data_IF_371336656076
#
_entry.id   IF_371336656076
#
_cell.length_a   1.000
_cell.length_b   1.000
_cell.length_c   1.000
_cell.angle_alpha   90.00
_cell.angle_beta   90.00
_cell.angle_gamma   90.00
#
_symmetry.space_group_name_H-M   'P 1'
#
loop_
_entity.id
_entity.type
_entity.pdbx_description
1 polymer ?
#
# COMPACT_ATOMS: atom_id res chain seq x y z
N UNK A 1 19.09 -1.26 -8.18
CA UNK A 1 18.00 -1.27 -7.90
C UNK A 1 17.57 -2.82 -7.74
N UNK A 2 17.46 -3.66 -6.92
CA UNK A 2 17.08 -5.19 -6.91
C UNK A 2 15.37 -5.06 -6.58
N UNK A 3 14.78 -4.12 -6.51
CA UNK A 3 12.99 -4.20 -5.95
C UNK A 3 12.39 -3.81 -7.82
N UNK A 4 12.28 -4.73 -8.33
CA UNK A 4 11.67 -4.64 -9.96
C UNK A 4 10.03 -4.82 -10.03
N UNK A 5 9.70 -5.35 -8.77
CA UNK A 5 8.11 -5.05 -8.71
C UNK A 5 7.41 -4.63 -7.88
N UNK A 6 6.37 -4.29 -8.31
CA UNK A 6 5.28 -3.46 -7.23
C UNK A 6 4.04 -4.07 -7.23
N UNK A 7 3.43 -4.46 -6.33
CA UNK A 7 2.19 -4.94 -6.00
C UNK A 7 1.30 -3.88 -5.55
N UNK A 8 0.43 -3.41 -5.99
CA UNK A 8 -1.07 -2.45 -6.26
C UNK A 8 -2.53 -3.29 -5.31
N UNK A 9 -2.62 -3.03 -3.91
CA UNK A 9 -3.30 -3.61 -3.66
C UNK A 9 -5.21 -2.93 -4.17
N UNK A 10 -5.89 -3.42 -4.56
CA UNK A 10 -6.95 -2.57 -5.24
C UNK A 10 -8.47 -3.92 -5.33
N UNK A 11 -8.49 -4.42 -4.69
CA UNK A 11 -9.25 -5.74 -4.27
C UNK A 11 -11.05 -5.17 -3.25
N UNK A 12 -10.55 -4.49 -2.58
CA UNK A 12 -11.78 -4.03 -0.90
C UNK A 12 -12.16 -4.11 -1.83
N UNK A 13 -13.96 -3.91 -0.61
CA UNK A 13 -14.78 -3.20 -0.79
C UNK A 13 -15.14 -1.66 -0.98
N UNK A 14 -14.46 -1.16 -0.45
CA UNK A 14 -14.33 0.80 -0.06
C UNK A 14 -15.86 0.95 1.08
N UNK A 15 -16.49 0.16 1.78
CA UNK A 15 -17.34 0.24 2.51
C UNK A 15 -17.60 1.76 3.60
N UNK A 16 -16.34 2.04 3.97
CA UNK A 16 -16.46 3.16 4.27
C UNK A 16 -16.78 4.42 3.83
N UNK A 17 -16.34 4.77 2.65
CA UNK A 17 -17.33 5.45 1.22
C UNK A 17 -18.54 5.00 0.77
N UNK A 18 -19.19 4.11 1.53
CA UNK A 18 -20.70 4.44 0.65
C UNK A 18 -21.52 5.77 0.85
N UNK A 19 -21.95 6.00 -0.09
CA UNK A 19 -22.72 5.60 -1.18
C UNK A 19 -21.88 5.12 -2.22
N UNK A 20 -20.75 6.20 -2.32
CA UNK A 20 -19.68 6.20 -3.73
C UNK A 20 -19.17 4.98 -4.00
N UNK A 21 -18.88 4.08 -3.30
CA UNK A 21 -18.10 3.04 -3.78
C UNK A 21 -19.14 1.74 -4.17
N UNK A 22 -20.83 1.94 -4.05
CA UNK A 22 -21.41 1.11 -4.54
C UNK A 22 -21.65 0.47 -5.93
N UNK A 23 -20.95 2.14 -6.94
CA UNK A 23 -21.17 1.80 -8.17
C UNK A 23 -19.44 2.41 -8.95
N UNK A 24 -18.31 2.81 -7.74
CA UNK A 24 -17.35 3.01 -8.35
C UNK A 24 -16.39 2.39 -7.20
N UNK A 25 -15.20 1.36 -8.15
CA UNK A 25 -14.26 1.01 -6.98
C UNK A 25 -13.02 2.23 -6.27
N UNK A 26 -12.78 2.27 -4.89
CA UNK A 26 -12.44 2.82 -4.27
C UNK A 26 -11.38 3.20 -4.78
N UNK A 27 -10.37 2.33 -5.40
CA UNK A 27 -8.95 2.43 -6.32
C UNK A 27 -9.40 3.43 -7.67
N UNK A 28 -10.43 3.90 -8.19
CA UNK A 28 -10.89 4.61 -9.31
C UNK A 28 -11.23 6.35 -8.68
N UNK A 29 -11.60 6.13 -7.52
CA UNK A 29 -12.41 7.95 -7.07
C UNK A 29 -11.28 8.51 -7.52
N UNK A 30 -11.85 9.54 -7.67
CA UNK A 30 -11.04 10.95 -8.42
C UNK A 30 -11.15 11.99 -7.57
N UNK A 31 -9.91 12.25 -6.81
CA UNK A 31 -9.48 13.78 -6.24
C UNK A 31 -8.77 14.72 -6.86
N UNK A 32 -9.64 16.36 -6.94
CA UNK A 32 -8.85 17.24 -7.82
C UNK A 32 -8.00 16.70 -8.74
N UNK A 33 -9.53 16.56 -9.81
CA UNK A 33 -8.92 15.99 -11.08
C UNK A 33 -7.69 14.73 -11.49
N UNK A 34 -7.53 13.88 -10.02
CA UNK A 34 -6.39 12.43 -10.90
C UNK A 34 -7.00 11.32 -9.49
N UNK A 35 -6.97 10.36 -10.55
CA UNK A 35 -7.59 9.08 -10.67
C UNK A 35 -6.60 8.38 -8.89
N UNK A 36 -7.07 8.24 -8.09
CA UNK A 36 -6.40 7.50 -6.64
C UNK A 36 -5.32 6.41 -7.57
N UNK A 37 -5.70 5.34 -8.21
CA UNK A 37 -4.72 4.28 -9.16
C UNK A 37 -4.12 4.80 -9.62
N UNK A 38 -4.43 6.01 -10.55
CA UNK A 38 -3.22 6.23 -11.96
C UNK A 38 -1.95 7.01 -10.72
N UNK A 39 -2.37 7.86 -9.78
CA UNK A 39 -1.38 8.29 -9.04
C UNK A 39 -0.31 7.44 -8.33
N UNK A 40 -1.08 6.39 -7.90
CA UNK A 40 0.21 5.32 -7.59
C UNK A 40 0.98 4.50 -8.48
N UNK A 41 0.02 4.11 -9.49
CA UNK A 41 0.86 3.62 -10.92
C UNK A 41 2.18 4.71 -10.99
N UNK A 42 1.67 6.04 -11.10
CA UNK A 42 2.70 6.74 -12.01
C UNK A 42 3.59 6.86 -10.83
N UNK A 43 3.72 6.75 -9.56
CA UNK A 43 4.59 7.17 -8.76
C UNK A 43 5.30 5.92 -8.57
N UNK A 44 4.99 4.72 -8.60
CA UNK A 44 5.63 3.66 -9.02
C UNK A 44 6.91 3.34 -9.84
N UNK A 45 6.26 3.96 -11.14
CA UNK A 45 6.73 3.40 -12.46
C UNK A 45 8.20 4.56 -12.16
N UNK A 46 7.93 6.18 -11.77
CA UNK A 46 8.60 7.23 -11.21
C UNK A 46 9.86 6.57 -10.82
N UNK A 47 10.12 5.33 -9.71
CA UNK A 47 11.12 5.24 -8.91
C UNK A 47 12.07 3.94 -9.58
N UNK A 48 11.45 3.78 -10.93
CA UNK A 48 12.27 2.84 -11.71
C UNK A 48 11.69 1.33 -12.03
N UNK A 49 10.79 1.08 -11.04
CA UNK A 49 10.11 -0.28 -11.16
C UNK A 49 9.64 -0.78 -12.13
N UNK A 50 9.60 -2.02 -12.65
CA UNK A 50 9.60 -2.59 -14.35
C UNK A 50 7.89 -3.01 -14.08
N UNK A 51 7.77 -3.56 -13.18
CA UNK A 51 6.65 -4.85 -13.53
C UNK A 51 5.20 -4.31 -12.20
N UNK A 52 4.23 -4.08 -12.31
CA UNK A 52 3.43 -3.89 -11.35
C UNK A 52 2.59 -5.43 -11.41
N UNK A 53 2.06 -5.65 -9.99
CA UNK A 53 0.59 -6.86 -10.48
C UNK A 53 0.09 -5.95 -9.20
N UNK A 54 -1.46 -5.90 -9.75
CA UNK A 54 -2.47 -5.00 -9.23
C UNK A 54 -3.64 -6.23 -9.23
N UNK A 55 -3.94 -6.47 -7.93
CA UNK A 55 -5.03 -7.63 -7.75
C UNK A 55 -6.55 -6.78 -7.71
N UNK A 56 -7.84 -7.79 -7.75
CA UNK A 56 -8.50 -6.87 -8.56
C UNK A 56 -10.05 -7.87 -7.44
N UNK A 57 -11.11 -7.75 -6.90
CA UNK A 57 -12.51 -8.57 -6.87
C UNK A 57 -13.17 -7.96 -6.74
N UNK A 58 -13.66 -6.55 -5.91
CA UNK A 58 -14.73 -5.85 -5.92
C UNK A 58 -14.74 -4.97 -7.19
N UNK A 59 -15.75 -4.47 -8.07
CA UNK A 59 -16.13 -4.11 -9.10
C UNK A 59 -15.51 -4.35 -10.16
N UNK A 60 -14.61 -5.65 -10.26
CA UNK A 60 -13.05 -6.04 -10.99
C UNK A 60 -12.99 -5.12 -12.44
N UNK A 61 -14.31 -5.18 -13.19
CA UNK A 61 -14.33 -5.52 -15.04
C UNK A 61 -13.94 -3.68 -14.90
N UNK A 62 -14.49 -2.61 -14.01
CA UNK A 62 -14.09 -1.44 -13.77
C UNK A 62 -12.81 -0.81 -13.42
N UNK A 63 -12.19 -1.79 -12.77
CA UNK A 63 -10.31 -1.91 -12.83
C UNK A 63 -9.58 -2.32 -14.33
N UNK A 64 -9.91 -3.20 -14.16
CA UNK A 64 -9.87 -4.36 -15.72
C UNK A 64 -10.26 -2.94 -17.32
N UNK A 65 -10.70 -2.80 -16.76
CA UNK A 65 -11.39 -1.82 -18.26
C UNK A 65 -10.10 -0.49 -17.99
N UNK A 66 -10.56 0.44 -17.11
CA UNK A 66 -9.32 1.46 -16.52
C UNK A 66 -7.68 1.00 -17.02
N UNK A 67 -7.32 -0.21 -16.88
CA UNK A 67 -6.42 -0.67 -17.13
C UNK A 67 -5.88 -1.32 -18.08
N UNK A 68 -6.72 -1.48 -18.74
CA UNK A 68 -6.48 -2.03 -20.76
C UNK A 68 -6.38 -0.89 -21.64
N UNK A 69 -6.62 0.41 -21.30
CA UNK A 69 -6.59 1.52 -21.77
C UNK A 69 -5.33 2.83 -21.11
N UNK A 70 -4.72 1.80 -20.08
CA UNK A 70 -3.34 3.13 -19.40
C UNK A 70 -2.38 2.95 -20.13
N UNK A 71 -1.97 4.41 -20.53
CA UNK A 71 -0.80 4.22 -20.98
C UNK A 71 0.05 3.61 -20.74
N UNK A 72 0.39 3.20 -19.22
CA UNK A 72 1.29 2.05 -19.08
C UNK A 72 1.02 0.30 -18.94
N UNK A 73 0.03 0.03 -19.58
CA UNK A 73 -0.74 -1.12 -19.26
C UNK A 73 0.68 -2.40 -19.76
N UNK A 74 1.36 -2.13 -20.57
CA UNK A 74 2.50 -3.46 -20.92
C UNK A 74 3.12 -3.29 -19.87
N UNK A 75 3.18 -2.58 -18.10
CA UNK A 75 3.93 -2.50 -17.32
C UNK A 75 2.70 -3.35 -16.02
N UNK A 76 1.68 -3.28 -16.52
CA UNK A 76 0.65 -3.82 -15.63
C UNK A 76 0.35 -5.19 -15.80
N UNK A 77 0.14 -6.01 -15.06
CA UNK A 77 -0.51 -7.41 -15.14
C UNK A 77 -1.10 -7.65 -13.32
N UNK A 78 -2.65 -7.75 -14.22
CA UNK A 78 -4.26 -7.85 -12.96
C UNK A 78 -3.97 -9.39 -12.80
N UNK A 79 -3.97 -9.44 -11.21
CA UNK A 79 -4.54 -10.62 -10.88
C UNK A 79 -5.79 -10.33 -9.98
N UNK A 80 -6.53 -12.15 -10.49
CA UNK A 80 -7.30 -11.64 -9.90
C UNK A 80 -7.57 -12.70 -8.44
N UNK A 81 -8.36 -12.25 -7.74
CA UNK A 81 -8.31 -12.85 -6.27
C UNK A 81 -9.36 -13.86 -6.12
N UNK A 82 -9.91 -14.08 -7.17
CA UNK A 82 -10.87 -15.27 -7.28
C UNK A 82 -12.58 -15.22 -6.24
N UNK A 83 -12.88 -16.05 -5.82
CA UNK A 83 -14.70 -15.91 -5.40
C UNK A 83 -14.87 -15.62 -4.06
N UNK A 84 -13.42 -15.31 -3.16
CA UNK A 84 -13.68 -14.66 -2.17
C UNK A 84 -12.34 -13.90 -1.83
N UNK A 85 -12.79 -12.74 -1.07
CA UNK A 85 -11.76 -11.50 -0.69
C UNK A 85 -11.17 -11.77 -0.13
N UNK A 86 -9.63 -12.07 -0.15
CA UNK A 86 -8.48 -12.61 0.54
C UNK A 86 -7.99 -11.53 2.02
N UNK A 87 -8.50 -10.56 2.16
CA UNK A 87 -7.57 -9.78 2.83
C UNK A 87 -6.23 -9.35 2.54
N UNK A 88 -5.70 -7.78 2.99
CA UNK A 88 -4.40 -7.61 2.62
C UNK A 88 -3.19 -8.58 2.62
N UNK A 89 -2.96 -9.29 3.43
CA UNK A 89 -2.44 -10.78 3.49
C UNK A 89 -2.33 -11.64 2.29
N UNK A 90 -3.47 -12.00 2.07
CA UNK A 90 -3.87 -13.31 1.21
C UNK A 90 -3.37 -12.47 -0.28
N UNK A 91 -4.21 -11.21 -0.07
CA UNK A 91 -3.86 -10.68 -1.85
C UNK A 91 -2.57 -10.23 -2.05
N UNK A 92 -1.76 -10.15 -1.04
CA UNK A 92 -0.08 -10.01 -1.67
C UNK A 92 0.66 -11.02 -1.23
N UNK A 93 -0.08 -12.30 -0.71
CA UNK A 93 0.31 -13.86 -0.98
C UNK A 93 -0.24 -14.64 -2.24
N UNK A 94 -1.38 -13.83 -3.07
CA UNK A 94 -1.64 -14.99 -4.29
C UNK A 94 -0.63 -13.89 -5.22
N UNK A 95 -0.33 -12.50 -5.46
CA UNK A 95 0.53 -11.81 -6.17
C UNK A 95 1.86 -12.21 -6.14
N UNK A 96 2.30 -12.30 -5.09
CA UNK A 96 3.96 -12.88 -5.10
C UNK A 96 3.96 -14.19 -5.93
N UNK A 97 3.02 -14.61 -6.15
CA UNK A 97 3.25 -16.02 -7.31
C UNK A 97 3.91 -15.81 -8.58
N UNK A 98 3.37 -14.46 -8.87
CA UNK A 98 3.44 -13.79 -10.46
C UNK A 98 5.24 -12.77 -9.84
N UNK A 99 5.13 -12.83 -8.42
CA UNK A 99 6.99 -11.75 -8.55
C UNK A 99 7.86 -12.60 -9.05
N UNK A 100 9.10 -11.86 -10.14
CA UNK A 100 10.31 -12.46 -9.86
C UNK A 100 11.34 -11.90 -9.28
N UNK A 101 11.90 -12.62 -8.32
CA UNK A 101 12.90 -12.00 -7.19
C UNK A 101 11.98 -12.12 -5.93
N UNK A 102 13.21 -12.22 -4.70
CA UNK A 102 12.50 -12.61 -3.77
C UNK A 102 12.05 -10.59 -2.60
N UNK A 103 12.39 -9.75 -3.69
CA UNK A 103 11.64 -8.41 -2.54
C UNK A 103 10.68 -7.51 -3.45
N UNK A 104 9.57 -6.78 -3.08
CA UNK A 104 8.89 -6.35 -3.73
C UNK A 104 8.21 -5.11 -2.79
N UNK A 105 7.91 -3.81 -3.50
CA UNK A 105 7.28 -3.19 -2.83
C UNK A 105 5.43 -3.31 -2.92
N UNK A 106 4.90 -2.87 -1.79
CA UNK A 106 3.12 -2.87 -1.96
C UNK A 106 2.68 -1.89 -1.57
N UNK A 107 2.09 -1.41 -2.60
CA UNK A 107 1.24 0.07 -2.23
C UNK A 107 -0.53 -0.13 -2.19
N UNK A 108 -0.68 0.34 -1.24
CA UNK A 108 -2.28 1.01 -1.02
C UNK A 108 -2.45 2.07 -2.23
N UNK A 109 -3.58 1.92 -3.07
CA UNK A 109 -3.70 3.65 -3.71
C UNK A 109 -4.80 4.58 -3.23
N UNK A 110 -4.98 4.61 -2.20
CA UNK A 110 -6.35 5.38 -0.96
C UNK A 110 -5.37 6.23 -0.30
N UNK A 111 -3.89 6.27 -0.58
CA UNK A 111 -3.46 7.59 0.07
C UNK A 111 -3.13 8.40 -0.93
N UNK A 112 -3.16 10.15 -0.73
CA UNK A 112 -3.02 10.57 -2.17
C UNK A 112 -1.53 10.76 -2.50
N UNK A 113 -0.98 10.22 -3.29
CA UNK A 113 0.65 10.12 -3.72
C UNK A 113 1.05 10.85 -4.66
N UNK A 114 1.50 12.19 -3.90
CA UNK A 114 1.79 13.52 -4.69
C UNK A 114 3.51 13.08 -4.97
N UNK A 115 3.81 13.99 -5.99
CA UNK A 115 5.44 13.60 -6.54
C UNK A 115 5.91 13.58 -5.68
N UNK A 116 6.72 14.37 -4.68
CA UNK A 116 7.34 14.45 -3.28
C UNK A 116 7.47 13.76 -2.77
N UNK A 117 6.83 12.02 -2.70
CA UNK A 117 6.75 10.93 -2.61
C UNK A 117 7.76 9.99 -3.06
N UNK A 118 8.18 10.93 -3.88
CA UNK A 118 9.40 9.91 -4.84
C UNK A 118 10.59 10.03 -4.07
N UNK A 119 11.08 11.18 -3.81
CA UNK A 119 12.38 10.91 -3.16
C UNK A 119 11.87 10.51 -1.79
N UNK A 120 11.44 10.46 -0.75
CA UNK A 120 10.88 9.55 0.09
C UNK A 120 11.21 8.12 0.13
N UNK A 121 10.36 7.78 -1.31
CA UNK A 121 10.54 6.28 -1.29
C UNK A 121 11.77 5.52 -2.04
N UNK A 122 12.48 6.87 -2.94
CA UNK A 122 13.75 6.34 -3.24
C UNK A 122 14.94 6.04 -2.39
N UNK A 123 14.93 7.11 -1.19
CA UNK A 123 15.80 6.80 0.09
C UNK A 123 15.13 5.24 0.71
N UNK A 124 13.99 5.29 0.72
CA UNK A 124 13.44 3.98 1.80
C UNK A 124 14.17 3.00 1.02
N UNK A 125 13.79 2.95 -0.08
CA UNK A 125 14.82 1.44 -1.05
C UNK A 125 15.99 1.37 -0.60
N UNK A 126 16.79 2.34 -0.66
CA UNK A 126 18.09 2.20 -0.61
C UNK A 126 18.43 1.79 0.45
N UNK A 127 17.78 2.74 2.05
CA UNK A 127 17.92 2.49 3.10
C UNK A 127 17.66 0.74 2.99
N UNK A 128 16.47 0.27 3.09
CA UNK A 128 16.17 -1.35 3.19
C UNK A 128 17.45 -2.12 2.14
N UNK A 129 17.53 -1.75 0.59
CA UNK A 129 19.10 -2.30 0.61
C UNK A 129 20.14 -2.34 1.06
N UNK A 130 20.92 -1.46 1.45
CA UNK A 130 21.71 -0.72 1.99
C UNK A 130 21.97 -1.83 3.35
N UNK A 131 20.74 -2.13 4.39
CA UNK A 131 20.38 -2.73 5.04
C UNK A 131 20.02 -4.21 5.42
N UNK A 132 20.14 -5.02 4.15
CA UNK A 132 19.49 -6.21 3.63
C UNK A 132 18.43 -6.76 4.78
N UNK A 133 17.24 -5.62 4.58
CA UNK A 133 16.15 -5.79 5.47
C UNK A 133 15.38 -6.59 4.38
N UNK A 134 14.30 -7.61 5.56
CA UNK A 134 13.35 -8.63 5.21
C UNK A 134 12.11 -7.98 5.42
N UNK A 135 11.64 -6.21 5.38
CA UNK A 135 10.63 -6.01 5.53
C UNK A 135 11.22 -4.39 6.29
N UNK A 136 10.49 -3.37 5.80
CA UNK A 136 10.14 -1.67 5.90
C UNK A 136 8.79 -1.25 5.76
N UNK A 137 8.42 -0.67 6.46
CA UNK A 137 7.55 0.13 6.72
C UNK A 137 7.38 1.82 6.28
N UNK A 138 6.87 2.44 5.40
CA UNK A 138 6.73 3.65 5.21
C UNK A 138 5.31 4.47 6.49
N UNK A 139 6.10 5.18 7.58
CA UNK A 139 5.30 5.31 8.36
C UNK A 139 5.63 7.36 8.77
N UNK A 140 4.59 7.22 9.24
CA UNK A 140 4.30 9.05 9.06
C UNK A 140 3.75 9.57 10.94
N UNK A 141 4.48 10.45 11.57
CA UNK A 141 3.65 10.64 12.52
C UNK A 141 2.47 11.43 12.75
N UNK A 142 1.54 11.18 13.44
CA UNK A 142 0.19 11.50 13.67
C UNK A 142 -0.21 12.77 13.46
N UNK A 143 0.80 13.51 14.01
CA UNK A 143 1.14 15.19 13.40
C UNK A 143 0.53 15.78 12.28
N UNK A 144 1.10 14.78 11.15
CA UNK A 144 1.04 15.18 9.89
C UNK A 144 -0.18 14.83 9.50
N UNK A 145 -0.79 13.85 10.07
CA UNK A 145 -1.55 13.25 9.05
C UNK A 145 -3.29 14.42 9.09
N UNK A 146 -3.44 14.46 7.78
CA UNK A 146 -4.67 15.38 7.65
C UNK A 146 -6.36 14.98 8.49
N UNK A 147 -6.11 13.86 8.41
CA UNK A 147 -7.39 13.09 9.44
C UNK A 147 -6.84 12.63 10.75
N UNK A 148 -7.44 14.15 11.19
CA UNK A 148 -6.74 14.14 12.77
C UNK A 148 -7.60 13.05 13.96
N UNK A 149 -8.42 12.09 13.43
CA UNK A 149 -8.91 10.98 14.04
C UNK A 149 -7.75 9.56 14.35
N UNK A 150 -6.78 9.50 13.57
CA UNK A 150 -5.96 8.55 13.38
C UNK A 150 -5.23 8.29 15.36
N UNK A 151 -5.46 7.31 15.87
CA UNK A 151 -4.66 6.89 16.93
C UNK A 151 -3.76 6.80 16.54
N UNK A 152 -2.84 5.93 15.34
CA UNK A 152 -1.53 5.34 15.36
C UNK A 152 -1.99 4.58 15.28
N UNK A 153 -0.75 3.62 14.41
CA UNK A 153 -0.56 1.89 14.42
C UNK A 153 0.88 1.29 15.26
N UNK A 154 1.46 2.38 15.48
CA UNK A 154 2.65 1.92 15.92
C UNK A 154 3.66 3.01 16.86
N UNK A 155 4.48 2.76 17.76
CA UNK A 155 5.73 3.41 17.94
C UNK A 155 6.85 3.35 17.77
N UNK A 156 7.54 4.24 16.78
CA UNK A 156 8.89 4.30 16.39
C UNK A 156 9.82 4.34 17.04
N UNK A 157 11.43 3.80 17.21
CA UNK A 157 12.32 4.38 17.82
C UNK A 157 13.34 3.23 17.27
N UNK A 158 14.17 4.01 17.03
CA UNK A 158 15.50 3.68 16.17
C UNK A 158 15.43 2.37 14.57
N UNK A 159 14.58 3.25 13.79
CA UNK A 159 14.14 2.70 12.74
C UNK A 159 13.16 1.02 13.21
N UNK A 160 12.81 1.12 14.58
CA UNK A 160 12.02 0.15 14.71
C UNK A 160 10.58 0.25 15.09
N UNK A 161 9.57 -0.98 14.68
CA UNK A 161 8.49 -0.32 15.38
C UNK A 161 7.75 -1.43 16.09
N UNK A 162 6.51 -0.48 16.81
CA UNK A 162 6.48 -1.90 18.01
C UNK A 162 4.80 -1.50 17.97
N UNK A 163 4.35 -2.09 19.44
CA UNK A 163 2.85 -1.88 19.47
C UNK A 163 2.71 -1.66 21.19
N UNK A 164 3.53 -1.14 21.98
CA UNK A 164 3.36 -1.24 23.03
C UNK A 164 2.23 0.01 23.41
N UNK A 165 2.78 0.85 23.88
CA UNK A 165 2.42 2.60 24.23
C UNK A 165 2.67 3.24 23.42
N UNK A 166 1.92 4.09 23.40
CA UNK A 166 2.32 5.59 22.40
C UNK A 166 1.89 5.78 21.16
N UNK A 167 0.86 4.90 20.36
CA UNK A 167 1.08 4.48 19.00
C UNK A 167 0.51 6.01 18.60
N UNK A 168 2.10 6.88 18.00
CA UNK A 168 1.79 7.89 17.60
C UNK A 168 2.33 7.74 15.96
N UNK A 169 2.88 7.05 15.64
CA UNK A 169 3.23 6.66 13.64
C UNK A 169 2.07 6.22 13.61
N UNK A 170 1.79 6.14 12.05
CA UNK A 170 0.30 6.15 10.94
C UNK A 170 1.01 4.89 9.77
N UNK A 171 1.14 3.90 9.45
CA UNK A 171 0.85 3.60 8.31
C UNK A 171 0.85 4.10 7.30
N UNK A 172 1.78 4.18 6.05
CA UNK A 172 1.27 4.66 4.97
C UNK A 172 0.24 4.13 3.86
N UNK A 173 0.01 3.58 3.87
CA UNK A 173 -0.07 2.18 2.83
C UNK A 173 1.21 1.87 1.73
N UNK A 174 2.52 2.05 2.37
CA UNK A 174 3.38 1.84 1.20
C UNK A 174 4.52 0.77 2.72
N UNK A 175 5.05 -0.25 1.99
CA UNK A 175 6.26 -1.43 2.40
C UNK A 175 6.58 -1.94 1.14
N UNK A 176 8.02 -2.59 1.91
CA UNK A 176 8.60 -3.13 1.56
C UNK A 176 8.76 -4.98 2.23
N UNK A 177 8.43 -5.79 1.43
CA UNK A 177 8.36 -6.89 2.33
C UNK A 177 9.51 -8.13 0.96
N UNK A 178 10.08 -8.79 1.82
CA UNK A 178 10.28 -10.40 1.34
C UNK A 178 9.96 -11.39 1.06
N UNK A 179 9.76 -12.23 0.38
CA UNK A 179 8.69 -13.48 -0.13
C UNK A 179 8.73 -14.31 1.24
N UNK A 180 10.13 -14.41 1.61
CA UNK A 180 10.43 -15.41 2.99
C UNK A 180 8.88 -15.04 4.24
N UNK A 181 8.73 -14.01 4.21
CA UNK A 181 8.08 -13.60 5.35
C UNK A 181 6.40 -14.32 5.03
N UNK A 182 6.15 -15.09 3.69
CA UNK A 182 4.62 -15.70 3.92
C UNK A 182 5.13 -17.09 4.11
N UNK A 183 6.44 -17.98 4.20
CA UNK A 183 6.58 -19.12 3.78
C UNK A 183 5.60 -19.85 4.93
N UNK A 184 5.64 -19.36 5.96
CA UNK A 184 5.27 -20.51 7.20
C UNK A 184 3.51 -20.08 7.28
N UNK A 185 3.04 -19.13 6.28
CA UNK A 185 1.52 -18.73 6.40
C UNK A 185 0.69 -19.96 5.74
N UNK A 186 0.05 -20.19 6.27
CA UNK A 186 -0.97 -21.67 5.13
C UNK A 186 -2.23 -20.90 5.21
N UNK A 187 -2.85 -19.71 5.54
CA UNK A 187 -4.26 -19.26 5.09
C UNK A 187 -4.31 -18.37 3.90
N UNK A 188 -5.58 -18.73 3.36
CA UNK A 188 -5.78 -18.16 2.12
C UNK A 188 -5.67 -16.70 2.26
N UNK A 189 -6.46 -16.41 3.56
CA UNK A 189 -7.18 -15.24 3.94
C UNK A 189 -7.01 -14.60 5.03
N UNK A 190 -6.21 -13.61 4.59
CA UNK A 190 -5.44 -13.04 6.16
C UNK A 190 -4.77 -11.75 6.39
N UNK A 191 -5.11 -10.46 7.21
CA UNK A 191 -4.55 -9.92 7.22
C UNK A 191 -3.43 -9.58 7.05
N UNK A 192 -2.36 -8.30 6.59
CA UNK A 192 -1.13 -8.58 6.85
C UNK A 192 -0.84 -8.47 8.30
N UNK A 193 -1.48 -7.61 9.41
CA UNK A 193 -1.01 -7.72 10.39
C UNK A 193 -0.25 -8.94 10.54
N UNK A 194 -0.82 -9.92 10.61
CA UNK A 194 -0.25 -11.77 10.84
C UNK A 194 1.29 -11.34 10.56
N UNK A 195 1.79 -11.14 9.62
CA UNK A 195 3.18 -10.68 9.43
C UNK A 195 3.98 -9.64 9.68
N UNK A 196 3.09 -8.61 10.54
CA UNK A 196 3.89 -7.41 11.92
C UNK A 196 3.83 -8.08 12.70
N UNK A 197 2.75 -8.28 13.27
CA UNK A 197 2.67 -8.65 14.55
C UNK A 197 3.77 -9.84 15.10
N UNK A 198 3.87 -10.78 13.85
CA UNK A 198 4.88 -11.41 13.70
C UNK A 198 6.38 -11.41 14.08
N UNK A 199 6.82 -10.15 13.15
CA UNK A 199 8.05 -9.43 13.08
C UNK A 199 8.22 -8.58 14.54
N UNK A 200 7.14 -7.98 14.92
CA UNK A 200 7.21 -7.29 16.27
C UNK A 200 7.63 -8.33 17.27
N UNK A 201 7.26 -9.35 17.68
CA UNK A 201 7.59 -10.69 18.63
C UNK A 201 9.05 -10.60 18.37
N UNK A 202 9.82 -10.74 17.30
CA UNK A 202 11.11 -11.25 17.12
C UNK A 202 11.80 -9.63 16.96
N UNK A 203 11.13 -8.21 17.22
CA UNK A 203 12.02 -6.84 17.66
C UNK A 203 12.24 -7.06 15.90
N UNK A 204 11.85 -7.33 15.11
CA UNK A 204 12.55 -7.14 13.44
C UNK A 204 11.48 -6.14 12.52
N UNK A 205 10.38 -5.54 12.67
CA UNK A 205 9.62 -5.52 12.15
C UNK A 205 10.39 -3.55 12.15
N UNK A 206 10.68 -2.97 10.91
CA UNK A 206 11.36 -2.08 10.59
C UNK A 206 10.64 -0.69 9.92
N UNK A 207 10.38 0.50 10.77
CA UNK A 207 10.21 1.53 10.12
C UNK A 207 11.05 2.37 9.11
N UNK A 208 10.62 3.30 8.30
CA UNK A 208 10.95 4.67 7.46
C UNK A 208 9.92 5.68 7.85
N UNK A 209 10.33 6.83 7.78
CA UNK A 209 9.79 8.04 8.39
C UNK A 209 10.07 9.12 7.53
N UNK A 210 8.38 9.10 6.54
CA UNK A 210 7.84 10.37 6.04
C UNK A 210 7.74 11.29 6.92
N UNK A 211 7.90 12.75 6.41
CA UNK A 211 7.73 14.04 6.83
C UNK A 211 6.73 14.86 5.70
N UNK A 212 6.19 14.26 4.99
CA UNK A 212 5.03 14.91 4.18
C UNK A 212 3.46 14.98 4.83
N UNK A 213 2.97 15.50 4.57
CA UNK A 213 1.54 15.60 4.84
C UNK A 213 0.50 14.25 4.04
N UNK A 214 0.15 13.80 5.27
CA UNK A 214 -0.50 12.28 4.89
C UNK A 214 -1.86 12.77 4.77
N UNK A 215 -2.66 12.79 3.33
CA UNK A 215 -3.57 12.30 3.04
C UNK A 215 -3.86 11.10 2.83
N UNK A 216 -4.77 10.48 3.41
CA UNK A 216 -5.53 9.18 3.15
C UNK A 216 -7.05 9.58 2.77
N UNK A 217 -7.56 9.10 1.97
CA UNK A 217 -9.15 8.64 2.06
C UNK A 217 -9.63 7.28 2.34
N UNK A 218 -9.71 7.79 3.89
CA UNK A 218 -9.84 7.27 4.99
C UNK A 218 -11.86 6.69 4.87
N UNK A 219 -12.68 7.64 4.84
CA UNK A 219 -14.27 7.35 4.84
C UNK A 219 -15.07 8.70 3.85
N UNK A 220 -16.24 8.75 3.65
CA UNK A 220 -16.95 9.78 3.27
C UNK A 220 -16.98 11.26 3.52
N UNK A 221 -16.50 11.37 5.11
CA UNK A 221 -16.28 12.90 5.69
C UNK A 221 -14.87 13.21 5.70
N UNK A 222 -13.72 12.66 5.03
CA UNK A 222 -12.36 12.55 4.57
C UNK A 222 -12.57 12.84 3.19
N UNK A 223 -13.15 12.29 2.48
CA UNK A 223 -13.54 12.34 0.77
C UNK A 223 -14.15 14.13 0.73
N UNK A 224 -15.29 14.21 1.13
CA UNK A 224 -16.17 15.99 1.07
C UNK A 224 -14.60 16.87 1.70
N UNK A 225 -14.09 16.43 2.66
CA UNK A 225 -13.21 17.51 2.88
C UNK A 225 -11.68 18.12 2.24
N UNK A 226 -11.37 16.44 1.16
CA UNK A 226 -10.19 16.83 0.04
C UNK A 226 -10.63 17.22 -0.96
N UNK A 227 -12.14 16.66 -1.16
CA UNK A 227 -12.64 17.76 -2.70
C UNK A 227 -12.69 18.97 -2.72
N UNK A 228 -12.59 19.58 -1.60
CA UNK A 228 -13.10 21.30 -1.39
C UNK A 228 -11.45 22.16 -1.04
N UNK A 229 -10.60 21.25 -1.08
CA UNK A 229 -9.20 21.53 -0.62
C UNK A 229 -8.58 22.36 -2.66
#
# INVERSE_FOLDING_TARGET
MTIKTALILCAGYGKRLNPLTLSKPKPLIEINDSILLNQAIELVLSLGIEKLKINTFYLSDQIINFLKFHKFKNNIEIINDGKEILDTGGGIKNMIRYVNGNDFLVMNPDTLWVKNYKYTLTKMINYYEKKNLDNLLLVVNKKYSFDKRFSGDFQFRGMKLYRDSNLDYIYTGVQILNKNLFREIKEKKFSVNVIWDNQIKKKNLNGFESHHIFEHLTDLKIYNKLIKK
#
